data_IF_268466657627
#
_entry.id   IF_268466657627
#
_cell.length_a   1.000
_cell.length_b   1.000
_cell.length_c   1.000
_cell.angle_alpha   90.00
_cell.angle_beta   90.00
_cell.angle_gamma   90.00
#
_symmetry.space_group_name_H-M   'P 1'
#
loop_
_entity.id
_entity.type
_entity.pdbx_description
1 polymer ?
#
# COMPACT_ATOMS: atom_id res chain seq x y z
N UNK A 1 -7.35 -18.04 9.64
CA UNK A 1 -6.98 -16.79 9.60
C UNK A 1 -7.57 -15.45 8.64
N UNK A 2 -7.74 -14.42 8.81
CA UNK A 2 -8.36 -13.35 7.91
C UNK A 2 -8.07 -13.72 6.85
N UNK A 3 -8.90 -14.05 5.71
CA UNK A 3 -8.51 -13.96 4.42
C UNK A 3 -8.34 -12.66 3.80
N UNK A 4 -7.17 -12.13 3.58
CA UNK A 4 -7.02 -10.53 2.52
C UNK A 4 -7.30 -10.75 1.32
N UNK A 5 -8.42 -10.37 1.06
CA UNK A 5 -8.81 -10.24 -0.41
C UNK A 5 -8.94 -8.93 -1.21
N UNK A 6 -7.70 -9.03 -2.15
CA UNK A 6 -7.88 -7.57 -2.64
C UNK A 6 -9.58 -7.03 -3.62
N UNK A 7 -9.51 -6.06 -3.42
CA UNK A 7 -10.64 -5.54 -4.36
C UNK A 7 -10.24 -5.91 -5.79
N UNK A 8 -11.14 -6.93 -6.78
CA UNK A 8 -11.06 -7.13 -7.77
C UNK A 8 -11.08 -5.77 -8.75
N UNK A 9 -11.82 -4.87 -8.49
CA UNK A 9 -11.83 -3.79 -9.69
C UNK A 9 -10.69 -3.09 -9.53
N UNK A 10 -9.91 -3.39 -8.07
CA UNK A 10 -8.63 -2.17 -7.32
C UNK A 10 -7.72 -2.81 -8.47
N UNK A 11 -7.73 -4.12 -8.39
CA UNK A 11 -6.86 -5.05 -8.74
C UNK A 11 -6.20 -5.20 -10.29
N UNK A 12 -7.56 -5.10 -11.08
CA UNK A 12 -7.40 -5.23 -11.91
C UNK A 12 -7.05 -3.73 -12.61
N UNK A 13 -8.11 -2.76 -12.22
CA UNK A 13 -8.05 -1.67 -12.73
C UNK A 13 -6.96 -0.60 -12.43
N UNK A 14 -6.34 -0.43 -11.20
CA UNK A 14 -5.64 0.49 -10.60
C UNK A 14 -4.61 0.20 -9.82
N UNK A 15 -4.15 -1.51 -9.83
CA UNK A 15 -2.60 -1.58 -9.32
C UNK A 15 -1.63 -2.66 -10.31
N UNK A 16 -1.84 -3.56 -10.63
CA UNK A 16 -1.04 -4.18 -11.63
C UNK A 16 -1.08 -4.71 -13.02
N UNK A 17 -2.61 -4.09 -13.30
CA UNK A 17 -2.57 -4.06 -15.10
C UNK A 17 -3.48 -2.91 -15.30
N UNK A 18 -3.28 -1.94 -14.65
CA UNK A 18 -3.53 -0.52 -15.35
C UNK A 18 -3.49 0.33 -16.43
N UNK A 19 -4.09 1.25 -17.01
CA UNK A 19 -3.40 2.84 -17.22
C UNK A 19 -3.58 3.11 -16.09
N UNK A 20 -2.42 3.13 -15.25
CA UNK A 20 -1.91 3.96 -14.07
C UNK A 20 -1.11 5.30 -14.63
N UNK A 21 -0.56 5.72 -13.99
CA UNK A 21 0.34 7.17 -14.38
C UNK A 21 1.29 6.61 -15.16
N UNK A 22 1.40 4.98 -14.93
CA UNK A 22 2.59 4.85 -15.40
C UNK A 22 2.82 3.82 -17.14
N UNK A 23 1.28 3.88 -17.12
CA UNK A 23 0.75 3.55 -18.49
C UNK A 23 0.38 2.44 -19.03
N UNK A 24 -0.42 2.28 -20.06
CA UNK A 24 -1.59 1.14 -20.18
C UNK A 24 -1.22 0.00 -20.64
N UNK A 25 -0.36 -0.46 -20.85
CA UNK A 25 0.52 -2.08 -21.10
C UNK A 25 1.31 -2.28 -19.60
N UNK A 26 2.24 -1.42 -19.12
CA UNK A 26 3.14 -1.93 -18.17
C UNK A 26 2.52 -2.49 -17.28
N UNK A 27 3.05 -3.73 -17.46
CA UNK A 27 2.70 -4.77 -15.53
C UNK A 27 3.89 -4.43 -15.07
N UNK A 28 3.94 -4.65 -13.97
CA UNK A 28 5.12 -4.71 -12.66
C UNK A 28 5.24 -6.13 -12.93
N UNK A 29 6.82 -6.29 -13.41
CA UNK A 29 7.22 -7.48 -13.29
C UNK A 29 7.41 -8.34 -11.92
N UNK A 30 7.54 -7.81 -11.08
CA UNK A 30 7.68 -8.82 -10.18
C UNK A 30 6.56 -9.65 -9.42
N UNK A 31 5.58 -9.06 -9.54
CA UNK A 31 4.94 -9.93 -8.76
C UNK A 31 3.53 -10.31 -9.70
N UNK A 32 3.43 -11.42 -9.48
CA UNK A 32 2.10 -11.85 -10.96
C UNK A 32 0.90 -12.00 -9.76
N UNK A 33 0.54 -11.62 -10.37
CA UNK A 33 -1.13 -10.83 -9.21
C UNK A 33 -2.40 -11.69 -9.83
N UNK A 34 -2.54 -12.78 -8.78
CA UNK A 34 -3.59 -13.51 -8.94
C UNK A 34 -4.76 -13.15 -8.29
N UNK A 35 -6.14 -12.86 -8.82
CA UNK A 35 -7.03 -12.44 -8.12
C UNK A 35 -8.17 -13.66 -7.41
N UNK A 36 -7.44 -14.66 -7.34
CA UNK A 36 -7.74 -15.69 -7.40
C UNK A 36 -7.43 -16.57 -6.16
N UNK A 37 -6.07 -16.23 -5.44
CA UNK A 37 -5.09 -17.09 -4.45
C UNK A 37 -4.48 -16.03 -4.04
N UNK A 38 -4.09 -16.33 -2.66
CA UNK A 38 -2.83 -15.70 -1.93
C UNK A 38 -1.30 -16.23 -1.92
N UNK A 39 -1.36 -17.46 -2.43
CA UNK A 39 -0.01 -18.65 -2.55
C UNK A 39 0.33 -18.28 -3.84
N UNK A 40 0.27 -18.25 -4.81
CA UNK A 40 1.36 -18.05 -6.48
C UNK A 40 2.54 -17.11 -5.83
N UNK A 41 2.46 -16.08 -5.61
CA UNK A 41 3.32 -15.00 -5.65
C UNK A 41 4.23 -15.13 -4.42
N UNK A 42 4.21 -15.65 -3.33
CA UNK A 42 4.67 -15.95 -2.16
C UNK A 42 5.63 -16.99 -2.33
N UNK A 43 5.03 -17.94 -3.10
CA UNK A 43 5.99 -19.14 -3.89
C UNK A 43 7.05 -19.15 -5.05
N UNK A 44 6.61 -18.41 -5.45
CA UNK A 44 7.50 -17.60 -6.55
C UNK A 44 9.13 -16.98 -6.23
N UNK A 45 8.85 -16.39 -5.30
CA UNK A 45 10.11 -15.25 -4.94
C UNK A 45 11.40 -16.30 -4.08
N UNK A 46 10.96 -17.39 -3.07
CA UNK A 46 12.14 -18.28 -2.20
C UNK A 46 11.89 -19.74 -2.31
N UNK A 47 11.87 -20.34 -3.79
CA UNK A 47 11.78 -21.40 -4.36
C UNK A 47 13.10 -22.23 -3.90
N UNK A 48 13.70 -22.42 -2.54
CA UNK A 48 14.25 -23.61 -1.83
C UNK A 48 13.32 -24.81 -1.64
N UNK A 49 13.00 -25.87 -1.87
CA UNK A 49 12.09 -26.59 -1.84
C UNK A 49 13.41 -27.90 -0.75
N UNK A 50 12.92 -27.86 0.39
CA UNK A 50 13.49 -29.23 0.65
C UNK A 50 12.78 -30.05 1.55
N UNK A 51 12.64 -31.14 1.63
CA UNK A 51 12.07 -32.31 2.43
C UNK A 51 10.57 -32.43 2.46
N UNK A 52 10.21 -31.12 1.85
CA UNK A 52 8.13 -31.09 1.91
C UNK A 52 8.28 -29.75 2.53
N UNK A 53 8.85 -29.10 2.91
CA UNK A 53 8.38 -27.66 3.88
C UNK A 53 9.08 -26.16 2.62
N UNK A 54 8.50 -25.72 2.60
CA UNK A 54 8.24 -24.12 1.94
C UNK A 54 9.15 -23.38 3.00
N UNK A 55 10.27 -22.88 2.41
CA UNK A 55 11.11 -22.26 3.19
C UNK A 55 10.82 -20.66 1.97
N UNK A 56 10.74 -19.77 3.38
CA UNK A 56 10.14 -18.47 3.38
C UNK A 56 11.29 -17.63 3.05
N UNK A 57 12.26 -16.45 2.14
CA UNK A 57 13.03 -16.30 3.02
C UNK A 57 12.56 -14.66 2.32
N UNK A 58 11.97 -14.01 3.55
CA UNK A 58 11.78 -12.51 3.79
C UNK A 58 12.62 -11.34 3.06
N UNK A 59 12.89 -10.18 1.98
CA UNK A 59 13.46 -9.40 2.16
C UNK A 59 13.59 -8.40 3.45
N UNK A 60 14.37 -8.28 3.77
CA UNK A 60 14.12 -7.49 5.02
C UNK A 60 14.19 -5.85 5.18
N UNK A 61 15.13 -5.51 3.98
CA UNK A 61 15.53 -4.49 3.04
C UNK A 61 15.75 -4.87 2.12
N UNK A 62 14.79 -3.69 1.03
CA UNK A 62 15.05 -3.54 -0.43
C UNK A 62 15.81 -2.24 -0.56
N UNK A 63 16.50 -1.98 -2.20
CA UNK A 63 16.52 -0.80 -2.44
C UNK A 63 15.34 0.25 -2.59
N UNK A 64 14.50 -0.35 -3.27
CA UNK A 64 13.17 0.22 -3.67
C UNK A 64 12.24 0.83 -2.70
N UNK A 65 12.54 0.23 -1.66
CA UNK A 65 11.76 0.42 -0.49
C UNK A 65 12.42 2.17 -0.13
N UNK A 66 13.73 1.79 -0.09
CA UNK A 66 14.56 2.87 0.73
C UNK A 66 14.29 4.19 -0.36
N UNK A 67 14.27 3.64 -1.72
CA UNK A 67 14.12 4.79 -2.64
C UNK A 67 13.09 5.84 -2.29
N UNK A 68 11.65 4.81 -2.22
CA UNK A 68 10.23 5.21 -1.91
C UNK A 68 10.31 6.22 -0.63
N UNK A 69 10.72 5.80 0.55
CA UNK A 69 11.18 6.46 1.54
C UNK A 69 11.61 7.58 1.45
N UNK A 70 12.56 7.69 0.89
CA UNK A 70 13.82 9.10 0.47
C UNK A 70 12.18 10.08 -0.66
N UNK A 71 11.84 9.56 -1.42
CA UNK A 71 11.02 10.13 -2.34
C UNK A 71 9.98 10.64 -1.65
N UNK A 72 9.34 10.31 -0.53
CA UNK A 72 8.58 10.27 0.65
C UNK A 72 9.01 11.84 1.16
N UNK A 73 10.02 11.85 1.68
CA UNK A 73 10.98 13.03 2.34
C UNK A 73 11.45 13.82 1.74
N UNK A 74 11.43 14.12 0.89
CA UNK A 74 11.80 14.91 -0.27
C UNK A 74 10.07 15.68 -0.56
N UNK A 75 9.00 14.88 -0.82
CA UNK A 75 7.72 15.36 -1.06
C UNK A 75 7.11 16.15 0.59
N UNK A 76 7.56 15.34 1.64
CA UNK A 76 7.20 16.16 2.59
C UNK A 76 7.98 17.74 3.30
N UNK A 77 9.51 17.70 2.43
CA UNK A 77 10.38 18.50 2.08
C UNK A 77 9.64 19.80 1.33
N UNK A 78 8.85 19.42 0.41
CA UNK A 78 7.98 19.99 -0.63
C UNK A 78 9.27 20.38 -1.66
N UNK A 79 10.37 19.27 -1.60
CA UNK A 79 11.52 19.00 -2.56
C UNK A 79 10.87 18.35 -3.95
N UNK A 80 9.57 18.90 -4.73
CA UNK A 80 9.03 18.12 -5.51
C UNK A 80 9.71 17.00 -6.88
N UNK A 81 10.93 18.05 -7.42
CA UNK A 81 11.53 17.66 -8.59
C UNK A 81 12.54 16.42 -7.98
N UNK A 82 13.27 16.33 -6.85
CA UNK A 82 13.58 15.55 -6.33
C UNK A 82 12.71 14.05 -6.14
N UNK A 83 11.69 14.26 -5.41
CA UNK A 83 10.83 12.70 -4.94
C UNK A 83 10.06 12.55 -6.56
N UNK A 84 9.87 13.20 -7.65
CA UNK A 84 9.42 12.78 -8.72
C UNK A 84 10.70 12.42 -9.76
N UNK A 85 12.23 12.66 -9.88
CA UNK A 85 13.26 11.81 -10.10
C UNK A 85 13.00 10.50 -9.17
N UNK A 86 13.42 10.31 -7.69
CA UNK A 86 12.82 9.06 -7.12
C UNK A 86 11.90 7.78 -7.99
N UNK A 87 10.85 8.40 -8.22
CA UNK A 87 9.33 7.73 -8.56
C UNK A 87 9.92 7.87 -10.06
N UNK A 88 10.34 8.62 -10.84
CA UNK A 88 10.70 7.98 -11.97
C UNK A 88 12.08 6.89 -11.89
N UNK A 89 13.10 6.65 -11.22
CA UNK A 89 13.84 6.19 -11.16
C UNK A 89 12.92 4.19 -10.61
N UNK A 90 12.02 4.31 -9.92
CA UNK A 90 10.95 3.15 -9.55
C UNK A 90 10.53 2.80 -10.79
N UNK A 91 9.89 3.60 -11.45
CA UNK A 91 8.83 3.62 -12.91
C UNK A 91 10.01 2.78 -13.44
N UNK A 92 10.81 3.12 -14.23
CA UNK A 92 11.40 2.71 -15.11
C UNK A 92 12.62 1.65 -14.51
N UNK A 93 12.61 1.30 -13.18
CA UNK A 93 13.14 -0.34 -12.90
C UNK A 93 11.75 -1.25 -13.06
N UNK A 94 10.15 -0.90 -12.56
CA UNK A 94 9.46 -1.73 -12.49
C UNK A 94 8.54 -1.99 -13.59
N UNK A 95 8.61 -0.82 -14.44
CA UNK A 95 7.60 -0.63 -15.82
C UNK A 95 8.27 -1.21 -16.67
N UNK A 96 7.71 -0.81 -18.20
CA UNK A 96 8.01 -0.68 -19.47
C UNK A 96 7.93 0.82 -19.99
N UNK A 97 7.30 1.74 -18.83
CA UNK A 97 7.49 3.11 -18.95
C UNK A 97 9.06 3.86 -19.01
N UNK A 98 9.60 3.92 -19.75
CA UNK A 98 10.96 4.77 -19.47
C UNK A 98 10.90 6.38 -19.28
N UNK A 99 9.72 6.89 -19.53
CA UNK A 99 9.48 8.44 -19.47
C UNK A 99 9.81 8.95 -18.42
N UNK A 100 10.10 10.19 -18.26
CA UNK A 100 10.24 11.38 -16.88
C UNK A 100 9.34 11.07 -16.64
N UNK A 101 8.41 11.27 -15.28
CA UNK A 101 7.89 11.75 -14.55
C UNK A 101 8.01 12.93 -14.10
N UNK A 102 7.22 14.11 -14.12
CA UNK A 102 7.25 15.75 -13.33
C UNK A 102 6.46 15.61 -12.28
N UNK A 103 6.52 17.11 -11.44
CA UNK A 103 5.58 16.64 -9.96
C UNK A 103 4.39 16.96 -10.87
N UNK A 104 4.33 17.94 -12.05
CA UNK A 104 2.92 18.44 -12.19
C UNK A 104 2.38 17.39 -13.34
N UNK A 105 2.59 15.97 -13.87
CA UNK A 105 1.84 15.24 -14.28
C UNK A 105 1.82 14.25 -13.07
N UNK A 106 2.14 13.59 -12.14
CA UNK A 106 2.25 13.33 -10.63
C UNK A 106 0.47 14.18 -10.19
N UNK A 107 0.84 15.39 -10.28
CA UNK A 107 -0.13 16.25 -9.43
C UNK A 107 -1.50 16.30 -10.43
N UNK A 108 -1.47 16.22 -11.62
CA UNK A 108 -2.62 16.38 -12.07
C UNK A 108 -3.20 14.52 -12.30
N UNK A 109 -2.57 13.95 -12.59
CA UNK A 109 -3.23 12.45 -12.44
C UNK A 109 -3.56 12.55 -11.35
N UNK A 110 -3.38 12.46 -9.70
CA UNK A 110 -4.13 12.37 -8.55
C UNK A 110 -5.06 13.56 -8.19
N UNK A 111 -4.98 14.86 -8.89
CA UNK A 111 -5.81 15.65 -8.61
C UNK A 111 -7.32 15.31 -9.04
N UNK A 112 -6.98 14.61 -10.29
CA UNK A 112 -8.59 14.22 -11.16
C UNK A 112 -9.13 12.85 -10.56
N UNK A 113 -8.32 12.31 -9.65
CA UNK A 113 -9.20 10.98 -8.78
C UNK A 113 -9.58 11.46 -7.79
N UNK A 114 -10.94 10.71 -7.52
CA UNK A 114 -11.79 10.78 -6.45
C UNK A 114 -11.29 10.24 -5.63
N UNK A 115 -11.52 10.02 -4.41
CA UNK A 115 -11.37 9.77 -2.85
C UNK A 115 -11.60 8.46 -2.81
N UNK A 116 -10.87 7.35 -1.94
CA UNK A 116 -12.05 6.12 -2.57
C UNK A 116 -13.17 6.50 -1.19
N UNK A 117 -14.53 5.91 -1.57
CA UNK A 117 -15.21 5.26 -0.90
C UNK A 117 -15.87 4.05 -1.12
N UNK A 118 -15.88 3.70 0.44
CA UNK A 118 -16.70 2.18 0.30
C UNK A 118 -17.51 1.85 -0.45
N UNK A 119 -18.50 2.26 -1.20
CA UNK A 119 -19.34 2.02 -1.66
C UNK A 119 -19.37 2.31 -3.45
N UNK A 120 -18.82 3.32 -3.78
CA UNK A 120 -19.09 3.87 -5.09
C UNK A 120 -18.07 4.35 -5.71
N UNK A 121 -16.37 4.94 -5.01
CA UNK A 121 -15.46 5.13 -5.40
C UNK A 121 -14.82 4.29 -4.91
N UNK A 122 -14.04 3.38 -6.01
CA UNK A 122 -13.14 2.18 -6.13
C UNK A 122 -11.48 2.55 -6.16
N UNK A 123 -10.98 3.32 -5.65
CA UNK A 123 -9.82 4.57 -6.32
C UNK A 123 -8.35 3.97 -5.24
N UNK A 124 -7.29 4.26 -5.57
CA UNK A 124 -6.03 4.12 -4.68
C UNK A 124 -5.83 5.70 -3.88
N UNK A 125 -6.54 6.32 -4.29
CA UNK A 125 -6.67 7.87 -3.72
C UNK A 125 -7.45 7.64 -2.31
N UNK A 126 -6.84 7.51 -0.62
CA UNK A 126 -7.34 7.14 0.18
C UNK A 126 -7.29 8.55 1.18
N UNK A 127 -8.72 8.96 1.64
CA UNK A 127 -8.60 10.36 2.87
C UNK A 127 -7.18 9.84 3.78
N UNK A 128 -6.26 10.57 4.04
CA UNK A 128 -4.96 10.82 4.71
C UNK A 128 -5.84 11.77 6.27
N UNK A 129 -5.50 11.43 7.03
CA UNK A 129 -5.39 11.86 8.62
C UNK A 129 -4.93 11.48 9.19
N UNK A 130 -2.79 11.87 9.29
CA UNK A 130 -1.74 11.64 9.63
C UNK A 130 -1.83 12.53 11.15
N UNK A 131 -0.92 12.55 12.37
CA UNK A 131 -0.32 13.08 13.21
C UNK A 131 0.27 14.59 12.80
N UNK A 132 0.67 14.85 11.60
CA UNK A 132 1.49 15.79 10.78
C UNK A 132 0.56 16.28 9.83
N UNK A 133 1.10 17.76 9.20
CA UNK A 133 0.28 18.89 8.03
C UNK A 133 0.94 17.84 6.62
N UNK A 134 0.29 18.14 6.02
CA UNK A 134 -0.04 17.93 4.21
C UNK A 134 -0.75 18.93 3.65
N UNK A 135 -0.27 19.31 3.44
CA UNK A 135 -0.48 20.26 1.89
C UNK A 135 -1.25 20.03 1.10
N UNK A 136 -2.34 20.48 0.85
CA UNK A 136 -3.67 19.89 -0.39
C UNK A 136 -2.75 20.12 -1.54
N UNK A 137 -3.01 19.31 -2.63
CA UNK A 137 -2.59 19.54 -3.86
C UNK A 137 -1.47 19.14 -4.17
N UNK A 138 -0.28 19.55 -4.96
CA UNK A 138 0.79 18.74 -5.15
C UNK A 138 1.49 17.96 -4.39
N UNK A 139 1.43 18.32 -2.88
CA UNK A 139 2.01 17.66 -1.86
C UNK A 139 1.35 16.45 -1.52
N UNK A 140 0.05 16.11 -0.89
CA UNK A 140 -0.86 15.35 -0.86
C UNK A 140 -1.01 14.56 -2.00
N UNK A 141 -1.04 14.82 -3.41
CA UNK A 141 -1.32 14.39 -4.77
C UNK A 141 0.19 13.25 -4.71
N UNK A 142 1.41 13.99 -4.53
CA UNK A 142 2.72 12.90 -5.06
C UNK A 142 2.77 11.97 -3.75
N UNK A 143 2.63 12.25 -2.69
CA UNK A 143 2.13 11.47 -1.34
C UNK A 143 1.09 10.40 -1.38
N UNK A 144 0.33 10.94 -2.55
CA UNK A 144 -1.15 9.84 -3.02
C UNK A 144 0.01 8.81 -3.86
N UNK A 145 0.80 9.35 -4.90
CA UNK A 145 1.58 8.56 -6.08
C UNK A 145 2.37 7.28 -5.02
N UNK A 146 3.51 8.26 -4.18
CA UNK A 146 4.18 7.43 -3.42
C UNK A 146 3.41 6.06 -2.59
N UNK A 147 2.57 6.85 -2.08
CA UNK A 147 1.75 5.43 -1.50
C UNK A 147 0.78 4.35 -2.23
N UNK A 148 0.56 4.64 -3.52
CA UNK A 148 0.01 3.53 -4.47
C UNK A 148 0.91 2.94 -5.05
N UNK A 149 2.24 3.54 -5.29
CA UNK A 149 3.52 2.47 -5.68
C UNK A 149 3.80 1.65 -4.46
N UNK A 150 4.17 2.16 -3.34
CA UNK A 150 4.35 1.26 -2.09
C UNK A 150 3.43 -0.20 -2.00
N UNK A 151 2.08 0.18 -2.27
CA UNK A 151 1.09 -0.68 -2.31
C UNK A 151 1.40 -2.03 -3.51
N UNK A 152 1.47 -1.60 -4.54
CA UNK A 152 1.72 -2.17 -5.35
C UNK A 152 3.17 -2.98 -5.19
N UNK A 153 4.07 -2.25 -5.02
CA UNK A 153 5.71 -2.51 -4.74
C UNK A 153 5.32 -4.21 -3.54
N UNK A 154 5.50 -3.37 -2.61
CA UNK A 154 5.01 -4.47 -1.26
C UNK A 154 3.55 -5.21 -0.63
N UNK A 155 3.18 -5.54 -2.31
CA UNK A 155 1.53 -6.56 -2.38
C UNK A 155 2.04 -8.06 -1.73
N UNK A 156 1.04 -8.16 -0.67
CA UNK A 156 1.40 -9.76 0.23
C UNK A 156 2.62 -9.60 1.11
N UNK A 157 3.39 -8.77 1.25
CA UNK A 157 4.72 -8.48 2.41
C UNK A 157 4.19 -7.46 3.50
N UNK A 158 2.84 -7.37 3.73
CA UNK A 158 2.36 -6.95 5.08
C UNK A 158 3.02 -5.13 5.64
N UNK A 159 3.69 -4.41 4.53
CA UNK A 159 4.22 -3.42 4.73
C UNK A 159 3.32 -2.42 4.26
N UNK A 160 1.85 -2.80 4.17
CA UNK A 160 0.99 -1.44 3.89
C UNK A 160 0.28 -1.02 5.64
N UNK A 161 0.50 -1.84 6.24
CA UNK A 161 0.61 -1.34 7.53
C UNK A 161 1.11 -0.24 8.07
N UNK A 162 2.03 -0.24 8.39
CA UNK A 162 2.71 1.13 8.64
C UNK A 162 2.46 2.28 7.58
N UNK A 163 2.07 2.37 6.44
CA UNK A 163 1.34 3.35 5.85
C UNK A 163 -0.08 3.66 6.41
N UNK A 164 -0.87 2.50 6.26
CA UNK A 164 -1.67 2.95 7.12
C UNK A 164 -1.85 3.47 8.44
N UNK A 165 -1.29 3.05 9.61
CA UNK A 165 -0.95 3.92 10.51
C UNK A 165 -0.04 5.21 10.58
N UNK A 166 0.67 5.28 9.66
CA UNK A 166 1.43 6.76 9.39
C UNK A 166 0.26 7.85 8.83
N UNK A 167 -0.36 7.25 7.83
CA UNK A 167 -1.20 7.85 7.12
C UNK A 167 -2.49 8.44 7.59
N UNK A 168 -2.72 7.70 9.11
CA UNK A 168 -4.38 7.64 8.88
C UNK A 168 -5.30 7.01 8.24
N UNK A 169 -5.11 6.00 7.25
CA UNK A 169 -5.97 5.80 6.30
C UNK A 169 -7.14 4.92 7.01
N UNK A 170 -8.42 5.13 6.77
CA UNK A 170 -9.36 4.33 7.40
C UNK A 170 -9.19 3.20 6.74
N UNK A 171 -9.94 2.02 7.51
CA UNK A 171 -9.71 0.70 7.05
C UNK A 171 -11.37 0.17 6.98
N UNK A 172 -12.04 -0.52 5.99
CA UNK A 172 -13.47 -0.89 5.68
C UNK A 172 -13.17 -2.64 5.44
N UNK A 173 -14.15 -3.50 6.60
CA UNK A 173 -14.04 -4.48 6.17
C UNK A 173 -15.39 -4.55 5.46
N UNK A 174 -15.38 -6.07 4.10
CA UNK A 174 -16.98 -5.99 3.66
C UNK A 174 -16.63 -7.04 4.06
N UNK A 175 -18.33 -7.81 3.84
CA UNK A 175 -18.84 -8.91 3.37
C UNK A 175 -18.12 -9.71 2.25
N UNK A 176 -17.84 -10.39 1.95
CA UNK A 176 -17.57 -11.24 0.73
C UNK A 176 -18.80 -12.05 -0.52
N UNK A 177 -19.40 -12.26 0.37
CA UNK A 177 -21.09 -12.31 -0.29
C UNK A 177 -21.65 -11.17 -0.77
N UNK A 178 -22.16 -10.01 0.25
CA UNK A 178 -22.89 -9.39 -0.31
C UNK A 178 -22.40 -7.66 -0.61
N UNK A 179 -20.74 -7.90 -0.35
CA UNK A 179 -19.91 -6.69 -0.86
C UNK A 179 -20.34 -5.72 -0.21
N UNK A 180 -21.30 -5.56 1.47
CA UNK A 180 -21.34 -4.72 2.23
C UNK A 180 -20.23 -4.30 3.35
N UNK A 181 -20.29 -2.91 3.75
CA UNK A 181 -19.55 -2.43 4.09
C UNK A 181 -19.84 -3.43 6.11
N UNK A 182 -19.49 -3.90 6.70
CA UNK A 182 -19.49 -4.42 7.80
C UNK A 182 -19.00 -4.01 9.52
N UNK A 183 -17.62 -3.27 8.92
CA UNK A 183 -17.31 -2.79 9.90
C UNK A 183 -16.01 -1.78 9.02
N UNK A 184 -15.85 -0.66 10.35
CA UNK A 184 -15.19 0.24 9.72
C UNK A 184 -13.82 0.38 11.05
N UNK A 185 -12.43 0.85 10.60
CA UNK A 185 -11.30 0.51 11.38
C UNK A 185 -10.86 2.51 11.23
N UNK A 186 -11.22 3.64 11.70
CA UNK A 186 -11.00 4.76 12.18
C UNK A 186 -9.31 5.08 12.98
N UNK A 187 -8.31 5.82 12.23
CA UNK A 187 -7.07 6.21 12.49
C UNK A 187 -7.01 6.20 14.15
N UNK A 188 -7.40 6.39 14.95
CA UNK A 188 -7.52 6.03 16.60
C UNK A 188 -7.93 5.12 17.24
N UNK A 189 -8.81 4.03 16.40
CA UNK A 189 -9.30 2.55 16.06
C UNK A 189 -7.99 1.93 17.54
N UNK A 190 -8.56 1.44 18.93
CA UNK A 190 -7.48 1.02 19.57
C UNK A 190 -7.19 -0.49 19.07
N UNK A 191 -8.22 -1.16 18.27
CA UNK A 191 -7.77 -2.32 16.67
C UNK A 191 -6.60 -1.93 16.05
N UNK A 192 -5.99 -1.03 16.18
CA UNK A 192 -4.68 -0.72 15.45
C UNK A 192 -3.34 -0.86 15.86
N UNK A 193 -4.03 -1.26 17.67
CA UNK A 193 -2.35 -2.13 18.05
C UNK A 193 -2.88 -3.37 18.67
N UNK A 194 -1.59 -3.65 18.13
CA UNK A 194 -1.44 -5.27 18.19
C UNK A 194 -1.79 -5.77 19.75
N UNK A 195 -3.06 -6.84 20.54
CA UNK A 195 -2.66 -7.14 22.07
C UNK A 195 -1.76 -7.88 22.54
N UNK A 196 -1.31 -7.30 23.68
CA UNK A 196 0.41 -7.76 24.21
C UNK A 196 -0.12 -9.46 24.16
N UNK A 197 0.83 -10.17 24.43
CA UNK A 197 0.80 -11.46 24.38
C UNK A 197 -0.02 -11.99 25.50
N UNK A 198 -0.64 -13.12 25.69
CA UNK A 198 -1.01 -13.75 27.02
C UNK A 198 -0.09 -14.05 28.12
N UNK A 199 0.60 -14.35 27.18
CA UNK A 199 1.76 -14.69 28.73
C UNK A 199 2.69 -13.81 29.71
N UNK A 200 2.59 -12.05 28.65
CA UNK A 200 3.30 -11.53 29.28
C UNK A 200 2.02 -10.72 30.20
N UNK A 201 0.85 -10.16 29.56
CA UNK A 201 -0.34 -10.05 30.65
C UNK A 201 -0.30 -10.59 31.79
N UNK A 202 -0.11 -12.09 31.67
CA UNK A 202 -0.38 -13.19 32.83
C UNK A 202 1.01 -12.81 33.51
N UNK A 203 2.05 -12.59 32.96
CA UNK A 203 2.76 -11.98 34.07
C UNK A 203 3.06 -10.17 34.60
N UNK A 204 2.31 -9.86 34.56
CA UNK A 204 1.87 -9.14 35.17
C UNK A 204 1.55 -7.59 34.58
N UNK A 205 2.15 -7.42 33.09
CA UNK A 205 1.62 -6.70 32.16
C UNK A 205 0.10 -6.19 32.03
N UNK A 206 -0.30 -4.84 31.76
CA UNK A 206 -1.30 -4.14 31.52
C UNK A 206 -1.96 -4.39 30.06
N UNK A 207 -3.18 -4.94 29.84
CA UNK A 207 -3.20 -5.72 28.37
C UNK A 207 -3.61 -4.27 27.64
N UNK A 208 -3.45 -3.95 26.85
CA UNK A 208 -4.12 -2.97 25.62
C UNK A 208 -5.85 -2.87 26.00
N UNK A 209 -6.15 -2.26 25.77
CA UNK A 209 -7.88 -1.30 26.32
C UNK A 209 -8.79 -2.10 25.36
N UNK A 210 -10.00 -3.05 25.93
CA UNK A 210 -10.38 -3.96 24.94
C UNK A 210 -10.96 -3.16 24.29
N UNK A 211 -11.89 -3.25 23.24
CA UNK A 211 -13.27 -2.52 22.65
C UNK A 211 -14.16 -2.97 23.94
N UNK A 212 -15.12 -2.03 23.64
CA UNK A 212 -16.86 -2.56 24.06
C UNK A 212 -17.58 -3.31 22.42
#
# INVERSE_FOLDING_TARGET
GPRYFHNQTLATSETCLSAGLWGSSDYLYLKPFSTTGFVASILRKSGLYDGGYLYYMPVLFSTDETLLCRAEAYALKKMYPQSAADITSWQRAYTRNKSALTPDQINAYYDKMNFYTPFTQQTPKKQLAPDFTIEEGMQENILHCILHIRRVTTLHEGMRWPDIKRYGIMIYRRNMATQRVTDEMPPNDLRRAIQIPRNVIVAGMQPNPRRN
#
